data_IF_503998214599
#
_entry.id   IF_503998214599
#
_cell.length_a   1.000
_cell.length_b   1.000
_cell.length_c   1.000
_cell.angle_alpha   90.00
_cell.angle_beta   90.00
_cell.angle_gamma   90.00
#
_symmetry.space_group_name_H-M   'P 1'
#
loop_
_entity.id
_entity.type
_entity.pdbx_description
1 polymer ?
#
# COMPACT_ATOMS: atom_id res chain seq x y z
N UNK A 1 2.57 -19.53 87.92
CA UNK A 1 3.23 -18.63 88.44
C UNK A 1 3.06 -17.05 88.00
N UNK A 2 2.86 -16.13 88.79
CA UNK A 2 3.64 -15.30 89.32
C UNK A 2 4.59 -14.45 87.94
N UNK A 3 4.49 -13.36 87.70
CA UNK A 3 3.48 -11.82 88.41
C UNK A 3 3.70 -11.09 87.27
N UNK A 4 3.33 -9.77 87.36
CA UNK A 4 3.03 -8.95 88.62
C UNK A 4 2.64 -7.71 88.35
N UNK A 5 1.60 -6.53 88.63
CA UNK A 5 1.92 -5.34 88.74
C UNK A 5 2.41 -4.44 87.08
N UNK A 6 2.24 -3.04 87.27
CA UNK A 6 1.22 -2.01 87.40
C UNK A 6 0.64 -1.19 86.51
N UNK A 7 1.16 0.53 86.41
CA UNK A 7 -0.64 1.22 87.76
C UNK A 7 -1.75 1.52 86.85
N UNK A 8 -2.88 2.04 87.10
CA UNK A 8 -3.89 3.27 86.12
C UNK A 8 -3.32 4.61 85.73
N UNK A 9 -3.99 4.73 84.78
CA UNK A 9 -4.76 6.15 84.70
C UNK A 9 -5.79 6.21 83.84
N UNK A 10 -7.12 6.97 84.59
CA UNK A 10 -7.58 7.79 83.05
C UNK A 10 -7.50 8.79 83.62
N UNK A 11 -7.77 9.81 82.06
CA UNK A 11 -7.50 10.60 81.67
C UNK A 11 -8.09 11.06 80.42
N UNK A 12 -9.47 11.87 80.42
CA UNK A 12 -10.61 12.20 79.10
C UNK A 12 -9.73 13.25 78.49
N UNK A 13 -9.92 13.04 76.54
CA UNK A 13 -10.13 14.03 75.75
C UNK A 13 -11.04 14.20 74.57
N UNK A 14 -12.03 15.05 74.68
CA UNK A 14 -13.01 14.95 74.42
C UNK A 14 -12.40 15.65 73.17
N UNK A 15 -12.33 15.09 71.94
CA UNK A 15 -11.75 14.95 70.56
C UNK A 15 -13.27 16.20 69.69
N UNK A 16 -13.19 17.43 69.03
CA UNK A 16 -13.99 17.87 68.31
C UNK A 16 -14.30 17.39 67.09
N UNK A 17 -15.92 17.30 66.61
CA UNK A 17 -16.25 17.17 65.76
C UNK A 17 -15.84 18.54 64.27
N UNK A 18 -14.79 18.59 63.70
CA UNK A 18 -14.52 19.46 62.88
C UNK A 18 -14.89 18.76 60.88
N UNK A 19 -15.83 19.38 61.22
CA UNK A 19 -16.45 19.69 59.67
C UNK A 19 -15.74 20.25 58.75
N UNK A 20 -14.81 19.49 58.01
CA UNK A 20 -14.23 19.92 56.81
C UNK A 20 -14.99 19.85 55.69
N UNK A 21 -15.67 21.23 55.58
CA UNK A 21 -16.44 21.55 53.82
C UNK A 21 -15.72 21.54 52.36
N UNK A 22 -15.28 20.70 52.27
CA UNK A 22 -14.14 19.88 50.93
C UNK A 22 -14.92 21.24 49.89
N UNK A 23 -14.61 22.16 49.44
CA UNK A 23 -14.89 22.99 48.35
C UNK A 23 -13.97 22.21 47.17
N UNK A 24 -14.51 21.23 46.57
CA UNK A 24 -14.30 20.93 45.31
C UNK A 24 -13.84 21.49 44.06
N UNK A 25 -12.60 22.05 44.55
CA UNK A 25 -12.10 22.82 43.10
C UNK A 25 -12.03 21.94 41.81
N UNK A 26 -12.41 22.01 41.33
CA UNK A 26 -12.57 21.20 39.59
C UNK A 26 -11.34 21.54 39.24
N UNK A 27 -10.16 20.98 39.18
CA UNK A 27 -8.67 21.07 38.53
C UNK A 27 -9.75 20.65 36.97
N UNK A 28 -9.81 21.49 36.15
CA UNK A 28 -9.86 20.79 34.76
C UNK A 28 -8.48 20.29 33.68
N UNK A 29 -8.87 18.88 33.90
CA UNK A 29 -7.73 18.24 33.33
C UNK A 29 -7.88 18.38 31.78
N UNK A 30 -6.12 19.12 31.70
CA UNK A 30 -6.27 19.57 30.04
C UNK A 30 -5.74 18.37 29.90
N UNK A 31 -6.41 17.57 29.45
CA UNK A 31 -6.25 16.34 28.30
C UNK A 31 -5.05 16.86 27.27
N UNK A 32 -3.98 16.36 27.19
CA UNK A 32 -3.00 16.19 25.95
C UNK A 32 -3.41 16.16 24.82
N UNK A 33 -3.98 17.46 23.82
CA UNK A 33 -4.16 16.74 22.52
C UNK A 33 -3.12 16.03 21.54
N UNK A 34 -3.44 15.29 21.42
CA UNK A 34 -2.70 14.23 19.98
C UNK A 34 -2.26 15.05 19.22
N UNK A 35 -0.87 15.86 18.96
CA UNK A 35 -0.66 16.44 17.79
C UNK A 35 -0.91 16.33 16.61
N UNK A 36 -2.08 17.13 15.71
CA UNK A 36 -2.59 16.71 14.63
C UNK A 36 -1.49 16.12 13.36
N UNK A 37 -1.68 15.25 12.77
CA UNK A 37 -0.21 14.47 11.23
C UNK A 37 -0.39 15.54 10.42
N UNK A 38 1.00 16.03 10.16
CA UNK A 38 1.53 16.28 9.37
C UNK A 38 1.04 16.07 8.41
N UNK A 39 1.05 17.23 7.37
CA UNK A 39 0.99 17.01 6.02
C UNK A 39 2.39 16.50 5.50
N UNK A 40 2.75 15.61 4.62
CA UNK A 40 3.92 14.81 3.90
C UNK A 40 3.58 14.52 2.09
N UNK A 41 4.50 13.87 1.57
CA UNK A 41 4.70 13.75 0.53
C UNK A 41 5.04 12.45 0.28
N UNK A 42 4.94 11.83 -0.98
CA UNK A 42 5.18 10.29 -1.32
C UNK A 42 5.42 10.39 -2.87
N UNK A 43 6.34 9.91 -3.32
CA UNK A 43 6.83 9.82 -4.71
C UNK A 43 6.44 8.92 -5.28
N UNK A 44 6.01 8.31 -6.68
CA UNK A 44 5.41 7.12 -7.49
C UNK A 44 5.80 6.96 -8.99
N UNK A 45 6.74 6.22 -8.73
CA UNK A 45 7.14 6.04 -10.07
C UNK A 45 6.05 4.99 -11.66
N UNK A 46 5.74 5.30 -12.47
CA UNK A 46 4.51 5.27 -12.89
C UNK A 46 5.16 4.14 -14.19
N UNK A 47 5.49 2.86 -14.02
CA UNK A 47 6.10 2.19 -14.92
C UNK A 47 6.48 2.41 -16.17
N UNK A 48 7.95 3.36 -15.92
CA UNK A 48 8.12 4.29 -17.14
C UNK A 48 8.61 3.43 -18.54
N UNK A 49 8.91 2.11 -18.49
CA UNK A 49 9.55 1.46 -19.14
C UNK A 49 8.71 0.50 -19.69
N UNK A 50 7.24 0.72 -19.67
CA UNK A 50 6.43 0.10 -20.88
C UNK A 50 6.22 0.73 -22.12
N UNK A 51 6.76 1.86 -22.24
CA UNK A 51 6.38 3.01 -23.10
C UNK A 51 7.57 2.83 -23.96
N UNK A 52 8.48 1.79 -23.60
CA UNK A 52 9.70 1.63 -24.97
C UNK A 52 10.97 2.33 -24.38
N UNK A 53 11.01 2.86 -23.36
CA UNK A 53 11.78 3.40 -23.01
C UNK A 53 12.81 2.53 -22.27
N UNK A 54 14.01 3.01 -21.94
CA UNK A 54 15.26 2.37 -21.37
C UNK A 54 15.33 2.69 -19.75
N UNK A 55 16.24 2.00 -19.23
CA UNK A 55 17.14 2.62 -18.04
C UNK A 55 16.94 4.03 -17.36
N UNK A 56 17.60 4.77 -18.39
CA UNK A 56 18.07 6.35 -17.99
C UNK A 56 16.54 7.37 -18.21
N UNK A 57 15.74 6.31 -18.84
CA UNK A 57 14.41 6.80 -17.75
C UNK A 57 13.76 6.43 -16.45
N UNK A 58 14.13 5.40 -16.19
CA UNK A 58 13.91 4.69 -14.63
C UNK A 58 14.88 5.81 -13.85
N UNK A 59 16.21 5.89 -13.91
CA UNK A 59 17.36 6.91 -13.75
C UNK A 59 16.43 8.24 -13.29
N UNK A 60 16.28 8.90 -14.74
CA UNK A 60 15.43 9.96 -14.50
C UNK A 60 13.96 10.36 -13.41
N UNK A 61 13.36 9.39 -13.65
CA UNK A 61 11.87 9.01 -12.84
C UNK A 61 12.43 9.24 -11.30
N UNK A 62 13.29 8.04 -11.04
CA UNK A 62 13.88 8.06 -9.38
C UNK A 62 14.25 9.39 -9.03
N UNK A 63 14.85 10.19 -9.98
CA UNK A 63 15.67 11.76 -9.39
C UNK A 63 14.37 12.36 -9.06
N UNK A 64 13.42 12.63 -10.30
CA UNK A 64 12.67 13.11 -10.36
C UNK A 64 11.45 13.56 -9.01
N UNK A 65 10.90 11.75 -8.98
CA UNK A 65 10.42 11.45 -7.44
C UNK A 65 11.07 11.86 -6.18
N UNK A 66 12.14 11.81 -5.93
CA UNK A 66 13.14 12.08 -5.40
C UNK A 66 13.71 13.65 -4.54
N UNK A 67 13.00 14.75 -5.81
CA UNK A 67 13.70 15.80 -5.28
C UNK A 67 12.52 16.80 -4.32
N UNK A 68 11.85 15.77 -3.77
CA UNK A 68 10.67 16.67 -2.88
C UNK A 68 10.97 16.00 -1.08
N UNK A 69 11.98 15.40 -1.22
CA UNK A 69 12.34 14.72 0.06
C UNK A 69 11.16 13.70 0.91
N UNK A 70 10.73 12.97 -0.56
CA UNK A 70 9.60 11.95 -0.14
C UNK A 70 9.70 10.86 1.19
N UNK A 71 8.83 11.08 2.15
CA UNK A 71 8.46 9.94 2.75
C UNK A 71 9.03 8.61 2.51
N UNK A 72 8.50 8.60 1.21
CA UNK A 72 9.29 7.45 0.78
C UNK A 72 8.78 7.19 -0.92
N UNK A 73 9.19 6.40 -1.50
CA UNK A 73 8.58 6.00 -3.03
C UNK A 73 8.45 4.86 -3.67
N UNK A 74 7.17 4.97 -4.21
CA UNK A 74 7.03 3.68 -4.91
C UNK A 74 7.09 3.19 -6.90
N UNK A 75 7.77 1.95 -6.63
CA UNK A 75 7.78 1.56 -8.36
C UNK A 75 7.40 0.83 -8.69
N UNK A 76 6.04 0.71 -9.73
CA UNK A 76 5.30 0.13 -10.02
C UNK A 76 5.29 -0.63 -11.24
N UNK A 77 6.40 -1.31 -11.24
CA UNK A 77 7.12 -2.36 -12.20
C UNK A 77 8.99 -1.97 -12.28
N UNK A 78 9.78 -2.68 -12.63
CA UNK A 78 11.23 -3.37 -12.69
C UNK A 78 11.45 -3.09 -13.87
N UNK A 79 10.31 -3.44 -15.29
CA UNK A 79 11.18 -3.78 -16.17
C UNK A 79 9.67 -3.69 -17.57
N UNK A 80 10.08 -3.28 -18.64
CA UNK A 80 9.47 -3.61 -20.06
C UNK A 80 8.72 -5.03 -20.23
N UNK A 81 7.90 -4.95 -21.32
CA UNK A 81 7.84 -6.56 -21.38
C UNK A 81 8.37 -6.99 -22.37
N UNK A 82 8.81 -6.22 -23.04
CA UNK A 82 10.35 -6.21 -24.18
C UNK A 82 11.59 -6.83 -23.71
N UNK A 83 11.48 -6.77 -22.24
CA UNK A 83 13.12 -6.86 -21.48
C UNK A 83 13.28 -7.90 -20.91
N UNK A 84 14.48 -8.76 -21.34
CA UNK A 84 14.73 -9.90 -20.98
C UNK A 84 14.46 -10.21 -19.39
N UNK A 85 13.70 -11.55 -19.32
CA UNK A 85 13.44 -11.78 -17.64
C UNK A 85 14.79 -12.54 -16.84
N UNK A 86 16.40 -11.76 -17.50
CA UNK A 86 17.30 -12.32 -16.90
C UNK A 86 17.64 -11.89 -15.65
N UNK A 87 18.32 -12.91 -14.42
CA UNK A 87 18.95 -12.64 -13.26
C UNK A 87 19.74 -11.65 -13.35
N UNK A 88 20.60 -11.09 -14.42
CA UNK A 88 21.29 -10.15 -14.48
C UNK A 88 20.26 -8.60 -14.45
N UNK A 89 19.41 -8.48 -15.23
CA UNK A 89 18.58 -7.36 -15.04
C UNK A 89 18.03 -7.70 -14.12
N UNK A 90 17.21 -8.26 -13.50
CA UNK A 90 16.21 -7.89 -12.21
C UNK A 90 17.36 -7.52 -10.89
N UNK A 91 18.83 -8.48 -11.09
CA UNK A 91 20.11 -7.94 -9.88
C UNK A 91 20.11 -6.13 -10.29
N UNK A 92 20.46 -5.61 -11.41
CA UNK A 92 20.46 -4.76 -12.00
C UNK A 92 19.59 -3.10 -11.64
N UNK A 93 18.32 -3.81 -11.77
CA UNK A 93 17.01 -3.21 -11.23
C UNK A 93 16.78 -3.01 -9.70
N UNK A 94 17.26 -4.39 -9.24
CA UNK A 94 17.27 -3.85 -7.57
C UNK A 94 18.48 -3.00 -7.04
N UNK A 95 19.50 -3.14 -7.50
CA UNK A 95 20.32 -2.27 -7.17
C UNK A 95 20.46 -1.01 -7.75
N UNK A 96 19.60 -0.39 -8.95
CA UNK A 96 19.62 0.93 -9.57
C UNK A 96 18.17 1.33 -8.45
N UNK A 97 17.32 0.45 -7.96
CA UNK A 97 16.21 1.16 -6.77
C UNK A 97 16.65 0.72 -5.22
N UNK A 98 17.95 0.45 -5.10
CA UNK A 98 18.46 0.24 -3.53
C UNK A 98 19.28 1.56 -3.58
N UNK A 99 19.67 2.64 -4.45
CA UNK A 99 20.79 3.65 -4.47
C UNK A 99 19.94 5.04 -3.71
N UNK A 100 18.46 5.74 -3.81
CA UNK A 100 17.95 6.15 -3.30
C UNK A 100 18.45 6.91 -2.36
N UNK A 101 18.08 7.52 -1.80
CA UNK A 101 18.01 8.69 -0.10
C UNK A 101 16.59 8.05 0.47
N UNK A 102 15.86 8.25 -0.36
CA UNK A 102 14.26 7.97 0.43
C UNK A 102 14.29 6.50 -0.02
N UNK A 103 13.83 6.14 0.83
CA UNK A 103 13.17 4.27 0.94
C UNK A 103 12.10 3.76 0.11
N UNK A 104 12.37 3.43 -0.89
CA UNK A 104 11.87 2.75 -2.29
C UNK A 104 11.32 1.26 -2.05
N UNK A 105 10.15 1.24 -1.99
CA UNK A 105 9.12 0.52 -2.37
C UNK A 105 8.87 -0.09 -3.81
N UNK A 106 8.92 -1.66 -4.14
CA UNK A 106 8.37 -2.10 -5.41
C UNK A 106 6.82 -3.03 -5.34
N UNK A 107 6.64 -2.34 -6.14
CA UNK A 107 5.03 -2.83 -6.80
C UNK A 107 4.99 -3.39 -8.02
N UNK A 108 5.30 -5.08 -7.87
CA UNK A 108 5.10 -5.87 -8.91
C UNK A 108 4.15 -5.51 -10.31
N UNK A 109 4.95 -5.53 -11.29
CA UNK A 109 4.15 -5.19 -12.57
C UNK A 109 4.45 -6.83 -13.40
N UNK A 110 2.60 -7.03 -14.18
CA UNK A 110 2.76 -8.29 -14.71
C UNK A 110 3.87 -8.08 -15.79
N UNK A 111 4.48 -6.79 -16.47
CA UNK A 111 5.93 -7.34 -17.26
C UNK A 111 6.79 -7.88 -16.68
N UNK A 112 7.12 -7.79 -15.23
CA UNK A 112 8.47 -8.12 -14.61
C UNK A 112 8.24 -9.55 -14.15
N UNK A 113 6.87 -10.43 -14.82
CA UNK A 113 7.08 -12.03 -14.25
C UNK A 113 5.97 -12.34 -15.12
N UNK A 114 4.70 -12.49 -14.95
CA UNK A 114 3.64 -12.48 -15.89
C UNK A 114 3.79 -12.56 -17.25
N UNK A 115 4.59 -11.46 -18.23
CA UNK A 115 4.59 -11.37 -19.50
C UNK A 115 6.27 -12.53 -20.06
N UNK A 116 6.81 -13.32 -19.12
CA UNK A 116 7.74 -14.08 -19.06
C UNK A 116 8.01 -15.24 -19.85
N UNK A 117 8.60 -15.44 -21.01
CA UNK A 117 9.09 -16.54 -21.55
C UNK A 117 9.99 -16.93 -21.89
N UNK A 118 10.34 -18.69 -21.87
CA UNK A 118 11.56 -18.87 -22.26
C UNK A 118 12.31 -18.99 -23.25
N UNK A 119 12.98 -19.15 -24.26
CA UNK A 119 13.68 -19.16 -25.56
C UNK A 119 12.84 -20.37 -26.30
N UNK A 120 12.19 -21.37 -25.52
CA UNK A 120 11.14 -21.89 -26.78
C UNK A 120 9.92 -21.47 -26.34
N UNK A 121 9.52 -20.09 -26.26
CA UNK A 121 8.47 -19.74 -26.81
C UNK A 121 7.23 -20.21 -25.40
N UNK A 122 7.72 -20.67 -24.05
CA UNK A 122 6.52 -21.24 -23.13
C UNK A 122 7.11 -20.50 -21.80
N UNK A 123 5.76 -20.08 -21.21
CA UNK A 123 5.40 -19.07 -19.88
C UNK A 123 6.33 -19.84 -18.87
N UNK A 124 7.64 -18.70 -18.02
CA UNK A 124 8.11 -19.42 -16.92
C UNK A 124 7.81 -18.03 -15.72
N UNK A 125 6.58 -17.66 -15.87
CA UNK A 125 6.39 -16.14 -15.34
C UNK A 125 6.52 -16.70 -13.75
N UNK A 126 6.28 -18.00 -13.05
CA UNK A 126 5.85 -18.87 -11.59
C UNK A 126 7.64 -18.63 -10.99
N UNK A 127 8.22 -19.46 -11.89
CA UNK A 127 9.73 -19.31 -11.78
C UNK A 127 10.50 -17.77 -11.59
N UNK A 128 9.63 -17.33 -12.51
CA UNK A 128 10.69 -15.39 -12.50
C UNK A 128 10.16 -14.91 -11.40
N UNK A 129 8.39 -14.98 -11.36
CA UNK A 129 7.96 -14.09 -10.19
C UNK A 129 8.76 -14.53 -8.33
N UNK A 130 8.77 -16.15 -8.33
CA UNK A 130 9.59 -16.59 -6.85
C UNK A 130 10.75 -15.56 -7.24
N UNK A 131 11.56 -15.78 -8.24
CA UNK A 131 12.91 -15.25 -8.21
C UNK A 131 13.42 -13.71 -7.85
N UNK A 132 11.80 -12.82 -8.10
CA UNK A 132 11.89 -11.73 -7.89
C UNK A 132 11.32 -11.70 -6.12
N UNK A 133 10.72 -12.30 -5.36
CA UNK A 133 10.27 -12.61 -4.14
C UNK A 133 12.07 -12.71 -3.33
N UNK A 134 12.79 -13.56 -3.88
CA UNK A 134 13.98 -14.02 -3.34
C UNK A 134 15.35 -12.53 -3.63
N UNK A 135 14.74 -11.77 -4.75
CA UNK A 135 15.45 -10.49 -4.89
C UNK A 135 15.01 -9.49 -3.77
N UNK A 136 13.68 -9.17 -4.43
CA UNK A 136 12.99 -7.83 -3.89
C UNK A 136 12.55 -7.98 -2.08
N UNK A 137 12.17 -9.35 -2.21
CA UNK A 137 11.22 -9.45 -0.78
C UNK A 137 11.55 -10.20 0.52
N UNK A 138 13.17 -10.27 0.92
CA UNK A 138 13.78 -11.29 1.54
C UNK A 138 13.43 -10.49 2.86
N UNK A 139 13.73 -9.40 3.32
CA UNK A 139 13.54 -8.90 4.50
C UNK A 139 12.46 -8.00 4.68
N UNK A 140 12.15 -7.81 5.79
CA UNK A 140 10.61 -6.71 6.14
C UNK A 140 11.06 -5.29 6.50
N UNK A 141 11.84 -5.08 5.71
CA UNK A 141 11.99 -3.13 5.27
C UNK A 141 11.71 -3.19 3.65
N UNK A 142 12.00 -1.73 3.12
CA UNK A 142 12.26 -1.11 1.93
C UNK A 142 13.59 -1.33 1.22
N UNK A 143 13.71 -0.94 0.23
CA UNK A 143 14.98 -0.48 -1.08
C UNK A 143 15.23 0.51 -0.66
N UNK A 144 16.20 1.38 -0.92
CA UNK A 144 16.74 2.42 -0.78
C UNK A 144 17.60 2.81 0.71
N UNK A 145 18.85 3.86 0.47
CA UNK A 145 19.89 3.49 1.89
C UNK A 145 18.98 4.25 2.97
N UNK A 146 17.71 5.09 2.98
CA UNK A 146 17.11 4.69 4.44
C UNK A 146 15.93 3.84 4.21
N UNK A 147 16.00 3.13 5.05
CA UNK A 147 15.27 1.93 5.19
C UNK A 147 13.82 2.37 5.83
N UNK A 148 12.51 1.39 5.57
CA UNK A 148 10.93 1.48 6.06
C UNK A 148 10.81 0.13 6.70
N UNK A 149 10.62 0.07 7.83
CA UNK A 149 10.06 -1.06 8.17
C UNK A 149 8.75 -1.65 7.18
N UNK A 150 8.90 -2.74 6.50
CA UNK A 150 7.63 -3.23 5.93
C UNK A 150 6.64 -4.70 6.78
N UNK A 151 5.47 -4.43 6.93
CA UNK A 151 4.47 -5.99 7.13
C UNK A 151 4.58 -6.58 6.54
N UNK A 152 4.62 -7.66 5.69
CA UNK A 152 4.63 -8.31 4.55
C UNK A 152 3.29 -9.24 4.65
N UNK A 153 2.45 -9.65 3.85
CA UNK A 153 1.46 -10.81 3.70
C UNK A 153 1.93 -12.33 4.31
N UNK A 154 3.31 -12.52 3.70
CA UNK A 154 4.18 -13.55 3.83
C UNK A 154 4.66 -14.16 5.30
N UNK A 155 4.00 -13.19 6.14
CA UNK A 155 4.56 -13.15 7.74
C UNK A 155 3.23 -13.90 7.82
N UNK A 156 2.34 -14.51 7.66
CA UNK A 156 1.10 -15.20 7.71
C UNK A 156 1.74 -16.75 6.90
N UNK A 157 1.99 -17.77 7.86
CA UNK A 157 1.81 -19.45 7.60
C UNK A 157 1.58 -19.38 6.56
N UNK A 158 -0.06 -19.37 6.52
CA UNK A 158 -0.77 -19.59 5.21
C UNK A 158 -0.44 -19.24 4.07
N UNK A 159 0.52 -17.94 4.39
CA UNK A 159 0.82 -16.85 2.88
C UNK A 159 2.06 -16.67 2.62
N UNK A 160 2.83 -18.21 3.37
CA UNK A 160 4.38 -17.71 2.94
C UNK A 160 5.16 -16.97 1.69
N UNK A 161 4.32 -17.53 0.35
CA UNK A 161 4.80 -17.52 -0.90
C UNK A 161 4.81 -15.95 -1.43
N UNK A 162 3.55 -15.02 -0.69
CA UNK A 162 3.32 -13.95 -0.51
C UNK A 162 3.98 -12.87 -0.39
N UNK A 163 5.02 -12.73 -0.61
CA UNK A 163 6.38 -11.61 -0.26
C UNK A 163 6.22 -10.55 -0.76
N UNK A 164 5.54 -10.35 -1.48
CA UNK A 164 5.30 -8.81 -2.37
C UNK A 164 4.13 -8.13 -2.09
N UNK A 165 3.16 -8.52 -1.48
CA UNK A 165 2.12 -7.73 -0.74
C UNK A 165 2.44 -7.44 0.73
N UNK A 166 2.67 -6.47 0.65
CA UNK A 166 3.43 -5.40 2.18
C UNK A 166 2.52 -4.13 2.75
N UNK A 167 2.45 -4.08 3.71
CA UNK A 167 1.81 -2.61 4.18
C UNK A 167 3.06 -1.80 4.67
N UNK A 168 2.91 -0.43 5.09
CA UNK A 168 3.70 0.17 5.81
C UNK A 168 2.31 1.46 6.43
N UNK A 169 3.01 1.99 7.19
CA UNK A 169 2.05 3.32 7.97
C UNK A 169 2.75 4.40 8.02
N UNK A 170 2.10 5.07 7.49
CA UNK A 170 2.65 6.62 7.84
C UNK A 170 1.42 8.27 7.67
N UNK A 171 1.76 9.07 8.49
CA UNK A 171 0.74 10.14 8.85
C UNK A 171 -1.28 9.64 9.21
N UNK A 172 -1.18 8.84 9.52
CA UNK A 172 -2.35 7.96 9.57
C UNK A 172 -2.80 7.59 8.69
N UNK A 173 -2.10 7.24 7.32
CA UNK A 173 -2.34 6.77 5.99
C UNK A 173 -2.04 5.80 6.38
N UNK A 174 -2.71 3.95 5.87
CA UNK A 174 -2.31 2.55 5.63
C UNK A 174 -2.18 2.41 3.68
N UNK A 175 -0.74 2.39 3.60
CA UNK A 175 -0.36 2.10 2.17
C UNK A 175 -0.05 0.58 2.26
N UNK A 176 -0.52 0.19 1.53
CA UNK A 176 0.32 -1.33 0.85
C UNK A 176 0.05 -1.41 -0.80
N UNK A 177 1.33 -2.56 -1.00
CA UNK A 177 1.01 -3.00 -2.23
C UNK A 177 0.10 -4.31 -2.91
N UNK A 178 -0.36 -4.43 -3.94
CA UNK A 178 -0.99 -5.68 -3.94
C UNK A 178 -0.98 -6.25 -5.55
N UNK A 179 -0.20 -7.51 -5.22
CA UNK A 179 -0.01 -7.93 -6.28
C UNK A 179 -1.43 -8.44 -7.51
N UNK A 180 -1.12 -7.51 -8.40
CA UNK A 180 -2.85 -7.11 -9.56
C UNK A 180 -2.33 -7.05 -10.74
N UNK A 181 -2.03 -7.88 -11.58
CA UNK A 181 -1.27 -7.82 -13.59
C UNK A 181 -1.77 -6.91 -14.03
N UNK A 182 -1.36 -6.02 -14.66
CA UNK A 182 -2.67 -5.43 -15.76
C UNK A 182 -3.16 -6.59 -17.05
N UNK A 183 -2.41 -7.50 -17.55
CA UNK A 183 -3.12 -8.45 -17.97
C UNK A 183 -4.41 -9.52 -17.61
N UNK A 184 -5.31 -8.78 -17.72
CA UNK A 184 -6.29 -8.92 -17.27
C UNK A 184 -6.45 -10.32 -15.80
N UNK A 185 -5.66 -9.49 -15.14
CA UNK A 185 -5.37 -9.67 -13.49
C UNK A 185 -4.63 -11.48 -13.62
N UNK A 186 -3.48 -11.37 -14.87
CA UNK A 186 -2.87 -12.68 -15.25
C UNK A 186 -4.27 -13.89 -15.38
N UNK A 187 -5.31 -13.76 -15.78
CA UNK A 187 -6.43 -14.89 -15.46
C UNK A 187 -6.40 -15.58 -17.36
N UNK A 188 -5.92 -16.76 -17.27
CA UNK A 188 -5.85 -17.71 -18.64
C UNK A 188 -7.25 -18.18 -18.92
N UNK A 189 -8.06 -17.97 -19.90
CA UNK A 189 -8.47 -18.68 -20.76
C UNK A 189 -8.63 -20.18 -21.20
N UNK A 190 -8.12 -20.96 -20.15
CA UNK A 190 -7.42 -22.40 -20.51
C UNK A 190 -8.97 -23.62 -19.79
N UNK A 191 -8.94 -24.44 -20.46
CA UNK A 191 -9.89 -25.57 -20.59
C UNK A 191 -9.56 -26.24 -19.07
N UNK A 192 -8.60 -25.71 -18.36
CA UNK A 192 -8.27 -26.40 -17.02
C UNK A 192 -7.96 -25.49 -16.06
N UNK A 193 -7.33 -25.89 -14.66
CA UNK A 193 -6.68 -25.12 -13.58
C UNK A 193 -6.23 -24.01 -13.58
N UNK A 194 -6.65 -22.60 -13.16
CA UNK A 194 -5.93 -21.29 -13.23
C UNK A 194 -5.20 -21.14 -12.26
N UNK A 195 -4.58 -22.45 -11.39
CA UNK A 195 -3.81 -22.50 -9.96
C UNK A 195 -3.30 -21.34 -9.67
N UNK A 196 -2.10 -20.55 -10.07
CA UNK A 196 -1.62 -19.44 -9.45
C UNK A 196 -2.52 -18.36 -9.18
N UNK A 197 -3.62 -17.47 -10.54
CA UNK A 197 -4.59 -16.93 -10.40
C UNK A 197 -5.59 -17.23 -8.91
N UNK A 198 -5.94 -18.08 -9.19
CA UNK A 198 -6.93 -18.96 -8.24
C UNK A 198 -6.31 -18.57 -6.77
N UNK A 199 -5.26 -19.31 -6.51
CA UNK A 199 -4.04 -18.88 -4.73
C UNK A 199 -4.00 -17.85 -4.93
N UNK A 200 -3.34 -17.18 -5.71
CA UNK A 200 -3.37 -15.65 -5.72
C UNK A 200 -4.46 -14.93 -5.55
N UNK A 201 -5.68 -15.01 -5.86
CA UNK A 201 -7.23 -14.13 -5.36
C UNK A 201 -7.74 -14.33 -3.89
N UNK A 202 -7.33 -16.47 -3.59
CA UNK A 202 -7.09 -16.01 -2.38
C UNK A 202 -6.38 -15.47 -1.16
N UNK A 203 -5.09 -15.40 -1.31
CA UNK A 203 -4.05 -14.74 -0.96
C UNK A 203 -4.32 -13.09 -0.99
N UNK A 204 -4.76 -12.53 -1.92
CA UNK A 204 -5.53 -11.08 -1.99
C UNK A 204 -6.88 -10.79 -0.95
N UNK A 205 -7.83 -12.32 -1.17
CA UNK A 205 -8.73 -11.74 -0.82
C UNK A 205 -8.71 -11.59 1.02
N UNK A 206 -7.57 -12.62 1.06
CA UNK A 206 -7.26 -12.27 2.92
C UNK A 206 -6.65 -11.20 3.06
N UNK A 207 -5.70 -11.17 2.00
CA UNK A 207 -5.08 -9.28 2.41
C UNK A 207 -5.63 -8.14 2.50
N UNK A 208 -6.34 -7.88 0.88
CA UNK A 208 -7.59 -6.62 1.38
C UNK A 208 -8.43 -7.02 2.78
N UNK A 209 -8.96 -8.26 3.43
CA UNK A 209 -9.43 -8.50 4.74
C UNK A 209 -8.57 -7.92 5.72
N UNK A 210 -7.31 -8.00 5.65
CA UNK A 210 -6.89 -7.69 6.65
C UNK A 210 -6.40 -6.00 6.54
N UNK A 211 -6.09 -5.72 5.59
CA UNK A 211 -6.04 -3.98 5.68
C UNK A 211 -7.16 -3.39 5.90
N UNK A 212 -8.08 -3.48 5.21
CA UNK A 212 -9.40 -3.05 6.18
C UNK A 212 -9.61 -3.18 7.16
N UNK A 213 -9.53 -4.25 7.78
CA UNK A 213 -9.63 -4.43 9.17
C UNK A 213 -8.90 -3.69 10.42
N UNK A 214 -7.29 -3.28 9.81
CA UNK A 214 -6.45 -2.94 10.88
C UNK A 214 -6.58 -0.90 10.43
N UNK A 215 -7.18 -0.69 9.20
CA UNK A 215 -7.32 0.86 8.73
C UNK A 215 -8.44 1.20 9.96
N UNK A 216 -9.88 0.14 9.83
CA UNK A 216 -10.95 0.58 10.57
C UNK A 216 -10.18 0.84 12.16
N UNK A 217 -9.79 -0.42 12.73
CA UNK A 217 -9.63 -0.79 13.86
C UNK A 217 -8.59 0.74 14.01
N UNK A 218 -7.52 0.94 13.96
CA UNK A 218 -6.71 1.95 14.11
C UNK A 218 -7.16 3.67 13.89
N UNK A 219 -8.26 3.40 12.76
CA UNK A 219 -8.94 4.86 13.05
C UNK A 219 -8.34 5.49 11.65
N UNK A 220 -7.57 4.70 10.79
CA UNK A 220 -6.87 5.52 9.52
C UNK A 220 -7.62 6.38 8.97
N UNK A 221 -6.97 7.72 8.30
CA UNK A 221 -7.93 8.75 7.45
C UNK A 221 -8.01 7.89 6.18
N UNK A 222 -7.15 7.02 5.56
CA UNK A 222 -7.25 6.44 4.42
C UNK A 222 -6.51 5.23 4.24
N UNK A 223 -6.34 4.67 2.92
CA UNK A 223 -6.18 2.91 2.62
C UNK A 223 -5.88 3.73 0.91
N UNK A 224 -4.20 3.41 0.84
CA UNK A 224 -3.51 3.21 0.06
C UNK A 224 -3.22 2.23 -0.70
N UNK A 225 -3.84 1.93 -2.11
CA UNK A 225 -3.45 0.66 -2.68
C UNK A 225 -2.69 0.79 -3.98
N UNK A 226 -1.44 -0.31 -4.11
CA UNK A 226 -0.88 -0.05 -5.24
C UNK A 226 -0.95 -1.14 -6.31
N UNK A 227 -1.13 -1.06 -7.09
CA UNK A 227 -0.88 -2.37 -8.31
C UNK A 227 -0.54 -1.69 -9.39
N UNK A 228 -0.45 -2.55 -10.19
CA UNK A 228 -0.13 -2.94 -12.29
C UNK A 228 -1.26 -2.32 -12.74
N UNK A 229 -2.38 -3.22 -12.72
CA UNK A 229 -3.47 -3.42 -13.17
C UNK A 229 -4.27 -2.13 -12.68
N UNK A 230 -5.51 -1.44 -13.59
CA UNK A 230 -6.62 -0.95 -13.26
C UNK A 230 -7.57 -1.95 -12.84
N UNK A 231 -7.87 -2.26 -11.67
CA UNK A 231 -9.49 -3.46 -10.86
C UNK A 231 -10.78 -2.67 -11.64
N UNK A 232 -10.33 -1.43 -11.92
CA UNK A 232 -11.85 -0.81 -12.62
C UNK A 232 -13.06 -0.52 -11.04
N UNK A 233 -11.93 -0.05 -9.66
CA UNK A 233 -13.05 0.27 -8.72
C UNK A 233 -13.96 1.43 -8.43
N UNK A 234 -13.72 2.58 -9.56
CA UNK A 234 -14.78 3.45 -10.05
C UNK A 234 -15.50 3.12 -11.06
N UNK A 235 -15.05 2.47 -12.23
CA UNK A 235 -15.95 2.48 -13.18
C UNK A 235 -17.62 1.99 -12.88
N UNK A 236 -18.53 2.51 -13.65
CA UNK A 236 -19.93 2.15 -13.97
C UNK A 236 -19.98 0.43 -14.04
N UNK A 237 -21.36 -0.29 -13.59
CA UNK A 237 -21.60 -1.58 -13.37
C UNK A 237 -22.57 -1.91 -14.83
N UNK A 238 -21.45 -2.22 -15.94
CA UNK A 238 -22.14 -1.78 -17.34
C UNK A 238 -23.24 -2.63 -17.78
N UNK A 239 -24.83 -2.25 -17.45
CA UNK A 239 -25.72 -3.59 -18.13
C UNK A 239 -25.78 -3.77 -19.04
N UNK A 240 -24.97 -4.26 -20.34
CA UNK A 240 -24.80 -4.55 -21.19
C UNK A 240 -25.98 -5.67 -21.52
N UNK A 241 -26.98 -4.95 -22.13
CA UNK A 241 -28.29 -5.97 -22.90
C UNK A 241 -27.92 -7.05 -24.14
N UNK A 242 -26.94 -6.59 -24.83
CA UNK A 242 -26.11 -7.29 -26.23
C UNK A 242 -24.79 -7.57 -25.13
N UNK A 243 -24.61 -9.49 -24.93
CA UNK A 243 -23.83 -10.12 -24.96
C UNK A 243 -22.32 -9.85 -26.25
N UNK A 244 -21.77 -8.84 -26.30
CA UNK A 244 -20.83 -8.91 -27.19
C UNK A 244 -20.21 -10.43 -26.89
N UNK A 245 -19.72 -11.05 -28.28
CA UNK A 245 -19.37 -12.52 -28.72
C UNK A 245 -17.65 -12.51 -28.23
N UNK A 246 -17.51 -12.25 -27.11
CA UNK A 246 -16.85 -12.32 -26.45
C UNK A 246 -16.36 -12.00 -25.09
N UNK A 247 -16.88 -12.70 -24.36
CA UNK A 247 -17.30 -13.19 -22.77
C UNK A 247 -15.27 -12.88 -22.21
N UNK A 248 -15.04 -11.98 -22.70
CA UNK A 248 -13.92 -12.15 -21.38
C UNK A 248 -14.44 -12.40 -20.46
N UNK A 249 -13.60 -13.52 -19.44
CA UNK A 249 -13.88 -13.84 -18.02
C UNK A 249 -12.95 -12.59 -17.37
N UNK A 250 -14.10 -11.97 -16.42
CA UNK A 250 -13.09 -10.64 -16.02
C UNK A 250 -12.41 -11.04 -14.04
N UNK A 251 -10.79 -10.65 -14.63
CA UNK A 251 -9.81 -11.17 -13.74
C UNK A 251 -10.23 -10.15 -12.68
N UNK A 252 -10.46 -8.62 -12.49
CA UNK A 252 -10.55 -8.52 -11.36
C UNK A 252 -12.27 -8.51 -10.67
N UNK A 253 -12.90 -9.11 -11.33
CA UNK A 253 -14.18 -8.72 -10.96
C UNK A 253 -14.52 -9.09 -9.35
N UNK A 254 -13.45 -10.01 -8.90
CA UNK A 254 -13.74 -10.44 -7.31
C UNK A 254 -12.99 -9.48 -6.61
N UNK A 255 -12.15 -8.71 -6.92
CA UNK A 255 -11.07 -8.11 -6.60
C UNK A 255 -12.18 -6.47 -6.23
N UNK A 256 -12.52 -6.11 -6.93
CA UNK A 256 -13.19 -4.94 -7.37
C UNK A 256 -14.77 -4.79 -6.55
N UNK A 257 -15.48 -6.04 -6.63
CA UNK A 257 -16.33 -6.28 -6.03
C UNK A 257 -15.93 -6.47 -4.38
N UNK A 258 -14.95 -6.76 -4.03
CA UNK A 258 -14.66 -6.94 -2.42
C UNK A 258 -14.03 -5.52 -2.36
N UNK A 259 -13.48 -4.68 -2.92
CA UNK A 259 -12.55 -3.37 -2.66
C UNK A 259 -13.87 -2.42 -2.07
N UNK A 260 -14.89 -2.35 -3.13
CA UNK A 260 -15.92 -1.80 -2.61
C UNK A 260 -17.07 -2.15 -1.93
N UNK A 261 -17.04 -3.45 -1.41
CA UNK A 261 -18.00 -3.92 -0.39
C UNK A 261 -17.44 -3.66 1.22
N UNK A 262 -16.15 -3.28 1.21
CA UNK A 262 -15.26 -2.88 2.21
C UNK A 262 -15.32 -1.58 2.40
N UNK A 263 -14.65 -0.83 1.35
CA UNK A 263 -14.92 0.60 1.03
C UNK A 263 -16.21 1.19 1.89
N UNK A 264 -17.01 0.83 1.28
CA UNK A 264 -18.98 1.43 1.76
C UNK A 264 -18.68 1.13 3.22
N UNK A 265 -18.24 0.55 4.42
CA UNK A 265 -18.04 0.06 5.75
C UNK A 265 -16.45 1.01 6.40
N UNK A 266 -15.98 1.48 5.62
CA UNK A 266 -14.94 1.92 6.12
C UNK A 266 -14.96 3.67 6.26
N UNK A 267 -14.58 4.47 7.03
CA UNK A 267 -15.13 5.84 7.00
C UNK A 267 -13.79 6.85 6.53
N UNK A 268 -12.85 5.96 6.34
CA UNK A 268 -11.91 6.84 5.68
C UNK A 268 -11.95 6.74 4.01
N UNK A 269 -11.03 7.32 3.57
CA UNK A 269 -10.89 7.50 2.39
C UNK A 269 -10.26 5.69 1.64
N UNK A 270 -10.52 5.16 0.32
CA UNK A 270 -9.68 4.11 -0.26
C UNK A 270 -9.03 4.75 -1.91
N UNK A 271 -8.12 4.66 -1.76
CA UNK A 271 -7.41 5.22 -3.02
C UNK A 271 -6.46 3.98 -4.01
N UNK A 272 -6.74 3.86 -5.04
CA UNK A 272 -5.96 2.59 -5.83
C UNK A 272 -5.23 3.68 -7.08
N UNK A 273 -4.03 3.51 -6.84
CA UNK A 273 -3.12 3.64 -7.61
C UNK A 273 -2.61 2.99 -8.43
N UNK A 274 -2.66 2.78 -10.04
CA UNK A 274 -2.05 2.47 -11.05
C UNK A 274 -1.12 2.92 -11.68
N UNK A 275 -0.45 2.18 -12.57
CA UNK A 275 0.86 3.22 -13.53
C UNK A 275 0.48 2.52 -15.26
N UNK A 276 -0.76 2.06 -15.38
CA UNK A 276 -1.03 1.51 -16.82
C UNK A 276 -0.96 2.86 -17.57
N UNK A 277 -0.95 2.37 -18.99
CA UNK A 277 -1.19 3.58 -19.98
C UNK A 277 -2.21 4.21 -19.89
N UNK A 278 -2.33 5.45 -19.92
CA UNK A 278 -3.28 6.42 -20.20
C UNK A 278 -3.74 6.87 -21.43
N UNK A 279 -4.79 7.34 -21.58
CA UNK A 279 -5.05 7.77 -23.13
C UNK A 279 -4.84 9.08 -23.10
N UNK A 280 -4.18 9.75 -22.14
CA UNK A 280 -3.17 11.14 -22.03
C UNK A 280 -4.91 11.82 -21.09
N UNK A 281 -3.69 13.22 -20.98
CA UNK A 281 -4.36 13.88 -19.99
C UNK A 281 -3.28 13.89 -18.53
N UNK A 282 -3.70 15.02 -17.86
CA UNK A 282 -3.00 15.19 -17.10
C UNK A 282 -3.50 14.09 -15.61
N UNK A 283 -2.60 13.44 -14.64
CA UNK A 283 -3.16 12.61 -13.41
C UNK A 283 -4.53 13.09 -12.45
N UNK A 284 -4.92 12.50 -12.60
CA UNK A 284 -6.69 13.15 -11.57
C UNK A 284 -7.13 11.74 -11.17
N UNK A 285 -7.79 12.10 -9.50
CA UNK A 285 -8.38 10.82 -8.92
C UNK A 285 -9.67 10.96 -9.57
N UNK A 286 -10.24 9.73 -9.81
CA UNK A 286 -11.36 9.79 -10.21
C UNK A 286 -12.00 9.25 -9.00
N UNK A 287 -13.37 9.12 -8.00
CA UNK A 287 -14.26 9.75 -7.45
C UNK A 287 -15.40 8.63 -7.30
N UNK A 288 -15.54 7.52 -6.52
CA UNK A 288 -16.58 7.13 -6.47
C UNK A 288 -17.10 6.98 -5.20
N UNK A 289 -17.86 7.91 -4.26
CA UNK A 289 -18.22 7.78 -2.96
C UNK A 289 -17.00 7.92 -2.24
N UNK A 290 -16.26 7.31 -1.19
CA UNK A 290 -15.24 7.01 -0.96
C UNK A 290 -13.94 5.98 -1.46
N UNK A 291 -14.19 5.80 -2.22
CA UNK A 291 -13.06 5.10 -3.17
C UNK A 291 -12.59 6.16 -4.00
N UNK A 292 -11.26 6.43 -4.35
CA UNK A 292 -10.47 6.89 -5.25
C UNK A 292 -9.50 5.95 -6.42
N UNK A 293 -9.45 6.63 -7.33
CA UNK A 293 -8.52 5.65 -8.41
C UNK A 293 -7.97 7.00 -9.54
N UNK A 294 -6.44 6.75 -8.94
CA UNK A 294 -5.51 7.21 -10.07
C UNK A 294 -4.67 6.34 -11.18
N UNK A 295 -5.23 6.38 -12.15
CA UNK A 295 -4.11 6.29 -12.86
C UNK A 295 -3.32 7.00 -13.10
N UNK A 296 -1.74 6.91 -12.69
CA UNK A 296 -1.03 7.86 -13.21
C UNK A 296 -0.44 8.29 -14.74
N UNK A 297 -0.46 7.56 -15.59
CA UNK A 297 -0.34 7.98 -17.09
C UNK A 297 0.70 8.47 -17.26
N UNK A 298 1.78 8.70 -16.47
CA UNK A 298 3.13 9.38 -16.36
C UNK A 298 4.08 8.84 -15.74
N UNK A 299 5.56 9.04 -16.08
CA UNK A 299 6.80 8.62 -15.67
C UNK A 299 7.10 8.67 -13.89
N UNK A 300 6.66 9.47 -13.46
CA UNK A 300 6.25 10.19 -11.91
C UNK A 300 5.43 10.87 -11.59
N UNK A 301 4.50 10.33 -10.16
CA UNK A 301 4.12 11.02 -9.47
C UNK A 301 4.66 11.52 -7.97
N UNK A 302 4.02 13.11 -7.47
CA UNK A 302 4.18 13.18 -5.88
C UNK A 302 2.60 13.42 -5.52
N UNK A 303 2.70 12.89 -4.64
CA UNK A 303 1.34 12.49 -4.00
C UNK A 303 1.60 13.60 -2.73
N UNK A 304 0.58 14.73 -2.65
CA UNK A 304 0.53 15.20 -0.78
C UNK A 304 -0.54 14.96 -0.57
N UNK A 305 -0.20 14.30 0.91
CA UNK A 305 -1.19 13.73 2.13
C UNK A 305 -1.30 15.21 2.98
N UNK A 306 -2.49 15.66 2.52
CA UNK A 306 -2.67 16.86 3.45
C UNK A 306 -3.77 16.33 4.76
N UNK A 307 -3.69 15.84 6.25
CA UNK A 307 -4.64 15.52 6.90
C UNK A 307 -5.40 16.81 7.35
N UNK A 308 -6.93 16.50 7.13
CA UNK A 308 -7.83 17.82 7.55
C UNK A 308 -8.06 18.65 7.00
N UNK A 309 -7.61 18.59 5.48
CA UNK A 309 -8.00 19.48 4.24
C UNK A 309 -9.23 18.76 3.89
N UNK A 310 -9.99 19.74 3.12
CA UNK A 310 -11.40 19.12 2.07
C UNK A 310 -10.69 17.85 1.01
N UNK A 311 -9.76 18.19 0.64
CA UNK A 311 -8.91 17.50 -0.51
C UNK A 311 -7.96 16.97 0.58
N UNK A 312 -8.18 15.45 0.77
CA UNK A 312 -7.20 14.68 1.51
C UNK A 312 -4.99 14.39 0.64
N UNK A 313 -5.91 14.11 -0.62
CA UNK A 313 -5.10 13.92 -1.76
C UNK A 313 -4.75 14.87 -2.87
N UNK A 314 -3.15 15.22 -3.25
CA UNK A 314 -3.24 16.45 -4.02
C UNK A 314 -2.28 15.58 -5.00
N UNK A 315 -2.21 15.57 -6.06
CA UNK A 315 -1.51 15.34 -6.95
C UNK A 315 -0.70 15.98 -7.78
N UNK A 316 0.74 16.20 -8.35
CA UNK A 316 1.63 16.49 -9.25
C UNK A 316 2.31 15.66 -9.89
N UNK A 317 2.52 15.64 -11.19
CA UNK A 317 3.27 14.52 -12.22
C UNK A 317 4.20 14.88 -13.63
N UNK A 318 5.03 13.92 -13.76
CA UNK A 318 5.51 14.52 -14.91
C UNK A 318 5.85 13.51 -15.83
N UNK A 319 6.66 13.83 -16.63
CA UNK A 319 7.53 12.59 -17.66
C UNK A 319 8.75 13.26 -17.68
N UNK A 320 9.42 11.85 -17.63
CA UNK A 320 10.77 11.89 -17.73
C UNK A 320 11.20 11.95 -18.72
N UNK A 321 11.35 13.58 -20.17
CA UNK A 321 12.43 13.59 -21.14
C UNK A 321 13.48 13.13 -21.24
N UNK A 322 13.83 12.35 -22.38
CA UNK A 322 15.11 11.92 -22.78
C UNK A 322 16.03 13.08 -23.05
N UNK A 323 16.90 13.82 -22.26
CA UNK A 323 18.05 14.70 -22.52
C UNK A 323 18.11 14.09 -24.09
N UNK A 324 18.59 14.70 -25.06
CA UNK A 324 19.28 14.15 -25.80
C UNK A 324 20.69 14.57 -26.06
#
# INVERSE_FOLDING_TARGET
MRGARSRAALLGAAMALTMFAASGAHAAQITPATPAPKAFVFGVIGHPLQHGRDEATLKHAIEEASQSNPAFIVATGIKAASEPCSDKLYAQRRALLDEPQAPMIVSLAGSDWAACMNSAGRSNAIERLNRLRELFYVDSESLGARRLPLTRLSSTAKFRSYAENAHWEHGKVLFATINLPANNNHYLPAAGRNSEYEDRLVANRAWLHRLFTLAERQKMHALVLFSDGDAGVTAEEGFSLLPSFQSKQDGFAEVRKQVRAMAEKYKGKVLLIDAQKSAGGEPAIQWRGNVGHLNLGADWAEIQITPGAAALFSVKAGNAEAQQ
#
